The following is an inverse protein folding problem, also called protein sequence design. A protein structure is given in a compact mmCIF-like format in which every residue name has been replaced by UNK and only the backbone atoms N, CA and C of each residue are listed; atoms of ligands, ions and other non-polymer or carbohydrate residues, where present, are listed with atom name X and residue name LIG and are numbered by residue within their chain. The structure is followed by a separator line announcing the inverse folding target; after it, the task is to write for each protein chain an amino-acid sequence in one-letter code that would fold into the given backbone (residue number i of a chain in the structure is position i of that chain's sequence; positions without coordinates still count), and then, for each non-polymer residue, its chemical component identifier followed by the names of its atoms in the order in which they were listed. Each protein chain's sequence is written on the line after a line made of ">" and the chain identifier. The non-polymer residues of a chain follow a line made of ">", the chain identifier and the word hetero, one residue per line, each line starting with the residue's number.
data_IF_884206483698
#
_entry.id   IF_884206483698
#
_cell.length_a   1.000
_cell.length_b   1.000
_cell.length_c   1.000
_cell.angle_alpha   90.00
_cell.angle_beta   90.00
_cell.angle_gamma   90.00
#
_symmetry.space_group_name_H-M   'P 1'
#
loop_
_entity.id
_entity.type
_entity.pdbx_description
1 polymer ?
#
# COMPACT_ATOMS: atom_id res chain seq x y z
N UNK A 1 13.68 34.84 26.48
CA UNK A 1 14.20 34.39 25.22
C UNK A 1 12.71 33.84 24.46
N UNK A 2 12.82 34.54 23.11
CA UNK A 2 11.19 34.42 22.34
C UNK A 2 11.01 32.65 22.36
N UNK A 3 10.08 31.91 22.66
CA UNK A 3 9.46 31.20 22.47
C UNK A 3 9.06 31.03 20.98
N UNK A 4 9.60 30.14 19.95
CA UNK A 4 9.28 29.88 18.59
C UNK A 4 8.23 29.62 19.02
N UNK A 5 7.22 29.49 17.66
CA UNK A 5 5.82 28.55 17.90
C UNK A 5 6.56 27.31 17.11
N UNK A 6 6.17 26.34 18.19
CA UNK A 6 6.30 24.63 17.67
C UNK A 6 5.05 24.67 16.64
N UNK A 7 6.08 24.47 15.37
CA UNK A 7 4.76 23.75 14.46
C UNK A 7 4.40 22.24 14.69
N UNK A 8 3.14 21.82 15.23
CA UNK A 8 3.31 21.04 15.55
C UNK A 8 3.05 19.92 14.26
N UNK A 9 3.69 18.79 14.92
CA UNK A 9 4.20 17.44 13.51
C UNK A 9 2.86 17.08 12.78
N UNK A 10 2.44 17.32 11.57
CA UNK A 10 1.06 16.85 10.96
C UNK A 10 1.28 15.33 10.83
N UNK A 11 0.05 14.51 10.73
CA UNK A 11 0.04 13.15 10.50
C UNK A 11 0.11 13.20 8.52
N UNK A 12 0.69 12.26 8.13
CA UNK A 12 0.75 12.15 6.56
C UNK A 12 -1.21 12.04 6.36
N UNK A 13 -1.71 12.56 5.03
CA UNK A 13 -3.05 12.50 5.30
C UNK A 13 -3.46 10.49 4.95
N UNK A 14 -3.01 9.87 4.49
CA UNK A 14 -3.01 8.44 4.37
C UNK A 14 -2.61 7.68 5.42
N UNK A 15 -2.16 8.39 6.15
CA UNK A 15 -1.94 7.69 7.81
C UNK A 15 -2.22 8.57 9.14
N UNK A 16 -3.94 8.89 9.25
CA UNK A 16 -4.45 9.80 10.12
C UNK A 16 -4.23 9.47 11.37
N UNK A 17 -3.37 9.64 12.55
CA UNK A 17 -2.73 9.83 13.83
C UNK A 17 -2.76 10.88 14.00
N UNK A 18 -2.82 10.86 15.91
CA UNK A 18 -2.16 11.74 16.67
C UNK A 18 -3.35 13.06 16.65
N UNK A 19 -2.51 14.13 16.65
CA UNK A 19 -3.86 15.00 16.65
C UNK A 19 -3.67 16.09 15.68
N UNK A 20 -4.92 16.15 14.96
CA UNK A 20 -5.26 16.87 13.69
C UNK A 20 -4.99 18.77 13.85
N UNK A 21 -4.58 19.76 13.37
CA UNK A 21 -4.82 20.65 14.05
C UNK A 21 -4.89 21.71 12.49
N UNK A 22 -4.57 21.34 11.49
CA UNK A 22 -5.15 21.82 10.62
C UNK A 22 -6.36 21.03 9.60
N UNK A 23 -7.10 21.79 8.83
CA UNK A 23 -8.05 21.17 8.41
C UNK A 23 -7.81 20.02 7.03
N UNK A 24 -8.48 19.02 7.16
CA UNK A 24 -7.95 18.10 5.75
C UNK A 24 -8.94 17.48 5.38
N UNK A 25 -9.05 17.39 3.83
CA UNK A 25 -10.16 16.49 3.16
C UNK A 25 -9.35 15.13 2.43
N UNK A 26 -10.43 14.15 2.85
CA UNK A 26 -10.49 13.15 2.64
C UNK A 26 -10.87 12.56 1.48
N UNK A 27 -9.86 12.17 0.24
CA UNK A 27 -11.10 12.36 -1.26
C UNK A 27 -10.73 11.03 -2.00
N UNK A 28 -11.84 10.60 -2.75
CA UNK A 28 -11.68 9.53 -3.46
C UNK A 28 -10.79 9.58 -4.72
N UNK A 29 -9.82 9.39 -4.74
CA UNK A 29 -8.88 9.11 -6.19
C UNK A 29 -9.83 8.27 -7.11
N UNK A 30 -10.48 9.23 -7.96
CA UNK A 30 -11.47 9.07 -8.91
C UNK A 30 -10.52 8.58 -10.67
N UNK A 31 -9.39 9.41 -10.34
CA UNK A 31 -8.27 8.96 -11.65
C UNK A 31 -8.10 8.02 -12.05
N UNK A 32 -8.77 7.59 -13.00
CA UNK A 32 -8.67 5.98 -14.51
C UNK A 32 -7.31 6.71 -14.88
N UNK A 33 -6.74 5.91 -14.99
CA UNK A 33 -5.79 5.83 -16.05
C UNK A 33 -6.25 6.29 -17.38
N UNK A 34 -5.59 7.13 -17.84
CA UNK A 34 -5.92 7.74 -19.25
C UNK A 34 -5.90 7.00 -20.55
N UNK A 35 -4.99 5.45 -20.12
CA UNK A 35 -5.20 4.52 -21.57
C UNK A 35 -6.35 3.82 -20.92
N UNK A 36 -7.11 3.46 -22.44
CA UNK A 36 -8.15 2.05 -22.37
C UNK A 36 -7.37 1.01 -22.22
N UNK A 37 -7.85 -0.09 -21.89
CA UNK A 37 -9.04 0.25 -20.43
C UNK A 37 -9.01 1.17 -19.49
N UNK A 38 -9.76 1.92 -19.30
CA UNK A 38 -9.79 2.76 -18.27
C UNK A 38 -9.91 1.51 -17.12
N UNK A 39 -8.98 1.65 -16.67
CA UNK A 39 -8.41 0.64 -15.23
C UNK A 39 -8.47 1.41 -14.53
N UNK A 40 -9.50 1.69 -13.05
CA UNK A 40 -9.48 2.37 -11.80
C UNK A 40 -7.86 2.45 -11.25
N UNK A 41 -7.04 3.76 -11.67
CA UNK A 41 -5.46 3.21 -10.13
C UNK A 41 -6.05 3.23 -9.28
N UNK A 42 -4.96 2.39 -8.98
CA UNK A 42 -5.08 1.45 -7.33
C UNK A 42 -5.79 2.48 -6.36
N UNK A 43 -6.52 2.35 -5.76
CA UNK A 43 -6.87 3.13 -4.07
C UNK A 43 -6.48 2.89 -3.62
N UNK A 44 -5.28 3.54 -2.94
CA UNK A 44 -4.87 3.41 -1.04
C UNK A 44 -5.86 3.97 -0.43
N UNK A 45 -6.70 2.88 0.64
CA UNK A 45 -7.64 3.72 1.76
C UNK A 45 -6.84 4.47 2.66
N UNK A 46 -7.31 5.38 3.29
CA UNK A 46 -7.10 6.12 4.54
C UNK A 46 -7.07 5.11 5.56
N UNK A 47 -6.01 4.98 6.47
CA UNK A 47 -6.12 4.23 7.78
C UNK A 47 -5.79 5.31 9.03
N UNK A 48 -6.05 4.51 10.15
CA UNK A 48 -6.27 5.56 11.44
C UNK A 48 -5.61 3.96 12.17
N UNK A 49 -4.32 3.94 12.35
CA UNK A 49 -3.56 3.09 12.98
C UNK A 49 -3.49 3.54 14.43
N UNK A 50 -3.53 4.60 15.01
CA UNK A 50 -3.28 4.93 16.37
C UNK A 50 -4.55 6.14 16.47
N UNK A 51 -5.01 6.42 17.87
CA UNK A 51 -5.66 7.40 18.42
C UNK A 51 -5.58 8.76 17.25
N UNK A 52 -6.99 9.21 17.37
CA UNK A 52 -7.01 10.14 16.17
C UNK A 52 -7.89 11.12 17.19
N UNK A 53 -7.25 12.68 17.15
CA UNK A 53 -7.85 13.80 17.55
C UNK A 53 -7.94 14.84 16.92
N UNK A 54 -9.44 15.15 16.24
CA UNK A 54 -9.32 16.56 16.02
C UNK A 54 -9.70 17.49 16.71
N UNK A 55 -8.63 18.23 16.87
CA UNK A 55 -8.19 19.53 17.44
C UNK A 55 -9.26 20.54 17.37
N UNK A 56 -9.52 21.93 17.94
CA UNK A 56 -10.53 23.06 18.08
C UNK A 56 -9.93 23.42 16.88
N UNK A 57 -10.95 24.01 15.70
CA UNK A 57 -10.57 24.35 15.06
C UNK A 57 -10.18 24.13 13.09
N UNK A 58 -9.66 22.82 13.57
CA UNK A 58 -9.78 21.57 12.49
C UNK A 58 -11.01 21.09 12.58
N UNK A 59 -10.89 20.91 10.88
CA UNK A 59 -12.17 20.30 10.02
C UNK A 59 -11.71 19.13 9.34
N UNK A 60 -11.99 17.74 9.87
CA UNK A 60 -11.66 16.82 8.93
C UNK A 60 -13.02 16.39 8.00
N UNK A 61 -12.76 16.65 6.77
CA UNK A 61 -14.25 16.68 5.72
C UNK A 61 -13.60 14.95 5.16
N UNK A 62 -14.20 14.17 5.09
CA UNK A 62 -14.75 12.71 4.23
C UNK A 62 -15.58 12.98 3.36
N UNK A 63 -15.59 12.57 1.81
CA UNK A 63 -15.83 13.10 0.57
C UNK A 63 -16.40 11.84 0.57
N UNK A 64 -17.41 11.69 -0.20
CA UNK A 64 -18.44 10.52 -0.82
C UNK A 64 -17.02 9.30 -1.85
N UNK A 65 -17.72 7.95 -1.13
CA UNK A 65 -17.07 7.16 -1.90
C UNK A 65 -15.34 6.90 -0.90
N UNK A 66 -15.13 7.58 -0.28
CA UNK A 66 -13.98 7.14 0.59
C UNK A 66 -13.80 6.08 1.50
N UNK A 67 -13.03 4.99 1.50
CA UNK A 67 -12.91 4.41 2.60
C UNK A 67 -11.83 4.56 3.42
N UNK A 68 -12.25 4.01 4.65
CA UNK A 68 -10.96 4.22 5.87
C UNK A 68 -11.10 3.40 6.86
N UNK A 69 -9.67 2.63 6.92
CA UNK A 69 -9.81 1.29 6.97
C UNK A 69 -8.95 1.84 8.84
N UNK A 70 -9.46 1.24 9.83
CA UNK A 70 -9.45 1.42 11.08
C UNK A 70 -8.86 0.26 11.88
N UNK A 71 -7.92 0.39 12.41
CA UNK A 71 -7.29 -0.41 13.62
C UNK A 71 -7.94 -0.82 14.60
N UNK A 72 -7.75 -2.28 15.06
CA UNK A 72 -8.78 -2.92 16.74
C UNK A 72 -8.46 -1.79 17.45
N UNK A 73 -9.18 -1.36 18.30
CA UNK A 73 -8.63 -0.57 19.59
C UNK A 73 -8.52 1.17 19.09
N UNK A 74 -8.79 0.95 17.96
CA UNK A 74 -8.19 3.20 18.39
C UNK A 74 -9.91 3.53 18.40
N UNK A 75 -9.51 5.04 19.20
CA UNK A 75 -10.40 5.56 19.26
C UNK A 75 -10.45 7.17 18.01
N UNK A 76 -11.40 7.73 18.17
CA UNK A 76 -11.35 8.65 16.96
C UNK A 76 -12.31 10.02 18.16
N UNK A 77 -11.50 11.20 18.79
CA UNK A 77 -12.08 12.01 19.11
C UNK A 77 -12.19 13.21 18.70
N UNK A 78 -13.18 14.06 18.58
CA UNK A 78 -13.60 14.93 17.42
C UNK A 78 -13.96 16.57 18.76
N UNK A 79 -12.40 17.04 18.94
CA UNK A 79 -12.89 18.31 19.13
C UNK A 79 -13.33 19.84 18.42
N UNK A 80 -13.09 19.45 17.27
CA UNK A 80 -13.42 20.78 16.09
C UNK A 80 -14.54 19.79 15.34
N UNK A 81 -13.96 20.10 13.94
CA UNK A 81 -15.73 19.62 13.39
C UNK A 81 -14.94 18.41 12.66
N UNK A 82 -15.95 17.44 12.25
CA UNK A 82 -16.16 16.21 11.44
C UNK A 82 -17.28 16.09 10.69
N UNK A 83 -16.58 16.36 8.94
CA UNK A 83 -17.95 16.29 8.04
C UNK A 83 -17.64 15.28 7.13
N UNK A 84 -18.92 14.45 6.93
CA UNK A 84 -18.84 13.72 6.18
C UNK A 84 -19.75 13.78 5.41
N UNK A 85 -19.86 14.01 4.08
CA UNK A 85 -20.13 14.40 2.89
C UNK A 85 -20.07 12.76 2.00
N UNK A 86 -21.03 11.57 2.76
CA UNK A 86 -22.02 10.61 1.85
C UNK A 86 -22.64 10.91 0.94
N UNK A 87 -23.22 9.92 -0.30
CA UNK A 87 -24.33 10.21 -0.94
C UNK A 87 -24.77 8.54 -1.11
N UNK A 88 -26.06 8.52 -0.78
CA UNK A 88 -26.35 7.15 -0.87
C UNK A 88 -25.97 6.09 -1.81
N UNK A 89 -25.30 6.30 -2.89
CA UNK A 89 -24.71 6.26 -4.64
C UNK A 89 -23.02 5.67 -4.59
N UNK A 90 -22.77 6.47 -3.53
CA UNK A 90 -21.11 6.90 -2.98
C UNK A 90 -20.85 7.10 -1.15
N UNK A 91 -21.24 5.46 -0.82
CA UNK A 91 -21.06 5.91 1.06
C UNK A 91 -20.22 6.07 1.43
N UNK A 92 -19.65 7.02 2.44
CA UNK A 92 -18.41 6.76 3.15
C UNK A 92 -18.32 5.24 3.75
N UNK A 93 -17.18 4.09 3.69
CA UNK A 93 -17.21 3.29 4.18
C UNK A 93 -15.92 2.95 5.56
N UNK A 94 -16.25 2.59 6.71
CA UNK A 94 -15.56 2.04 7.92
C UNK A 94 -14.79 0.77 7.61
N UNK A 95 -13.84 0.44 7.54
CA UNK A 95 -13.48 -0.95 7.45
C UNK A 95 -12.56 -1.19 8.79
N UNK A 96 -11.98 -2.53 9.40
CA UNK A 96 -11.46 -2.86 10.05
C UNK A 96 -10.14 -3.39 9.59
N UNK A 97 -9.35 -2.79 9.69
CA UNK A 97 -7.82 -2.80 8.97
C UNK A 97 -7.74 -4.60 8.69
N UNK A 98 -7.10 -4.98 7.45
CA UNK A 98 -6.28 -6.33 7.80
C UNK A 98 -5.48 -6.44 8.25
N UNK A 99 -4.85 -6.77 9.62
CA UNK A 99 -3.85 -6.46 9.86
C UNK A 99 -2.50 -7.65 9.84
N UNK A 100 -3.52 -8.32 9.08
CA UNK A 100 -2.04 -9.60 8.34
C UNK A 100 -1.57 -8.89 7.08
N UNK A 101 -2.30 -8.39 6.38
CA UNK A 101 -2.12 -7.64 5.30
C UNK A 101 -1.26 -6.49 5.66
N UNK A 102 -1.34 -5.46 6.56
CA UNK A 102 -0.90 -4.17 6.50
C UNK A 102 0.48 -4.67 7.34
N UNK A 103 1.00 -5.93 7.88
CA UNK A 103 1.96 -6.15 8.49
C UNK A 103 3.22 -6.99 7.43
N UNK A 104 2.07 -8.23 6.88
CA UNK A 104 3.09 -8.34 5.47
C UNK A 104 3.34 -6.64 4.39
N UNK A 105 2.76 -6.20 4.18
CA UNK A 105 3.24 -4.67 3.63
C UNK A 105 3.93 -4.46 4.31
N UNK A 106 4.24 -3.98 5.68
CA UNK A 106 5.59 -3.24 6.27
C UNK A 106 6.82 -4.25 6.39
N UNK A 107 6.49 -5.79 6.83
CA UNK A 107 7.16 -6.54 6.79
C UNK A 107 8.54 -6.73 5.65
N UNK A 108 7.83 -6.93 4.37
CA UNK A 108 8.71 -7.08 2.83
C UNK A 108 9.49 -6.33 3.05
N UNK A 109 9.72 -5.09 3.90
CA UNK A 109 10.82 -4.02 3.86
C UNK A 109 11.94 -4.63 4.96
N UNK A 110 11.68 -5.29 6.23
CA UNK A 110 12.06 -5.87 7.27
C UNK A 110 12.24 -7.26 7.18
N UNK A 111 11.91 -7.69 6.91
CA UNK A 111 12.07 -10.08 6.19
C UNK A 111 12.84 -9.78 5.56
N UNK A 112 13.50 -9.55 4.84
CA UNK A 112 14.75 -9.33 4.23
C UNK A 112 16.20 -10.00 4.77
N UNK A 113 15.90 -9.11 5.89
CA UNK A 113 16.96 -9.19 6.90
C UNK A 113 16.64 -9.90 7.97
N UNK A 114 15.60 -11.00 8.40
CA UNK A 114 15.61 -11.48 9.48
C UNK A 114 14.98 -13.10 8.84
N UNK A 115 15.79 -13.15 7.95
CA UNK A 115 15.79 -14.96 7.64
C UNK A 115 16.89 -15.67 8.12
N UNK A 116 17.84 -15.03 9.02
CA UNK A 116 18.52 -16.16 9.95
C UNK A 116 17.91 -16.44 11.00
N UNK A 117 17.61 -17.39 11.60
CA UNK A 117 18.32 -18.34 11.95
C UNK A 117 17.47 -18.44 14.09
N UNK A 118 16.57 -18.35 14.26
CA UNK A 118 15.52 -17.98 15.83
C UNK A 118 14.32 -18.80 16.33
N UNK A 119 13.59 -19.57 15.18
CA UNK A 119 12.74 -20.26 15.21
C UNK A 119 12.62 -21.86 15.70
N UNK A 120 13.56 -22.33 16.17
CA UNK A 120 13.75 -23.80 16.13
C UNK A 120 14.82 -23.62 17.86
N UNK A 121 14.83 -23.05 18.18
CA UNK A 121 16.01 -22.83 19.77
C UNK A 121 15.25 -23.97 20.98
N UNK A 122 13.67 -23.56 20.80
CA UNK A 122 13.21 -24.02 22.18
C UNK A 122 12.79 -25.82 21.59
N UNK A 123 12.68 -26.29 20.60
CA UNK A 123 11.79 -27.74 20.33
C UNK A 123 13.33 -28.65 20.22
N UNK A 124 13.22 -29.85 21.06
CA UNK A 124 14.79 -30.74 21.36
C UNK A 124 14.07 -31.68 19.88
N UNK A 125 12.96 -31.87 19.14
CA UNK A 125 12.60 -32.54 17.85
C UNK A 125 12.60 -31.88 16.64
N UNK A 126 13.54 -32.14 15.95
CA UNK A 126 13.95 -31.60 14.80
C UNK A 126 12.90 -32.22 13.71
N UNK A 127 12.14 -32.75 14.01
CA UNK A 127 10.50 -33.84 13.26
C UNK A 127 9.94 -32.55 13.47
N UNK A 128 9.54 -31.99 14.86
CA UNK A 128 8.03 -31.27 15.28
C UNK A 128 8.74 -29.90 14.59
N UNK A 129 9.64 -29.45 14.57
CA UNK A 129 10.06 -28.07 14.05
C UNK A 129 9.93 -28.41 12.41
N UNK A 130 9.83 -29.44 11.59
CA UNK A 130 9.86 -29.90 10.20
C UNK A 130 8.08 -29.55 10.13
N UNK A 131 7.45 -30.28 11.09
CA UNK A 131 5.84 -29.76 10.39
C UNK A 131 5.17 -29.02 11.15
N UNK A 132 5.78 -27.78 12.45
CA UNK A 132 5.54 -26.68 12.07
C UNK A 132 5.69 -25.91 11.01
N UNK A 133 6.67 -25.45 11.00
CA UNK A 133 7.16 -24.79 9.48
C UNK A 133 6.07 -25.18 8.38
N UNK A 134 5.68 -26.67 8.22
CA UNK A 134 5.53 -26.92 6.40
C UNK A 134 3.71 -26.38 6.94
N UNK A 135 2.93 -26.48 8.56
CA UNK A 135 1.66 -26.07 8.24
C UNK A 135 1.27 -24.73 8.54
N UNK A 136 2.83 -23.74 9.04
CA UNK A 136 2.03 -22.42 8.61
C UNK A 136 2.17 -21.52 7.23
N UNK A 137 3.23 -22.31 6.32
CA UNK A 137 3.39 -22.07 4.59
C UNK A 137 2.13 -22.14 4.32
N UNK A 138 1.16 -22.87 4.88
CA UNK A 138 -0.42 -23.19 3.83
C UNK A 138 -1.28 -22.81 4.48
N UNK A 139 -2.00 -21.14 3.66
CA UNK A 139 -3.54 -20.74 3.91
C UNK A 139 -3.24 -19.45 4.67
N UNK A 140 -3.34 -18.22 4.25
CA UNK A 140 -3.95 -17.19 5.10
C UNK A 140 -4.00 -16.00 3.50
N UNK A 141 -4.88 -15.72 3.12
CA UNK A 141 -4.60 -14.31 1.80
C UNK A 141 -4.06 -14.19 0.57
N UNK A 142 -3.82 -14.93 -0.28
CA UNK A 142 -3.15 -14.72 -1.46
C UNK A 142 -3.85 -13.05 -2.04
N UNK A 143 -3.97 -12.10 -2.67
CA UNK A 143 -4.61 -10.87 -3.28
C UNK A 143 -4.99 -11.55 -4.65
N UNK A 144 -6.23 -11.34 -5.05
CA UNK A 144 -6.80 -11.79 -6.37
C UNK A 144 -5.69 -11.92 -7.06
N UNK A 145 -5.00 -10.63 -7.52
CA UNK A 145 -4.05 -10.33 -8.44
C UNK A 145 -2.27 -11.31 -7.85
N UNK A 146 -2.30 -11.74 -6.88
CA UNK A 146 -1.26 -13.00 -6.46
C UNK A 146 -1.44 -14.15 -6.88
N UNK A 147 -3.33 -14.89 -6.77
CA UNK A 147 -3.70 -15.88 -7.63
C UNK A 147 -2.97 -15.87 -9.57
N UNK A 148 -3.01 -14.94 -9.75
CA UNK A 148 -2.91 -14.28 -11.56
C UNK A 148 -1.34 -14.42 -11.54
N UNK A 149 -0.65 -14.07 -10.93
CA UNK A 149 0.92 -13.56 -11.21
C UNK A 149 1.77 -13.73 -10.19
N UNK A 150 1.90 -15.62 -9.57
CA UNK A 150 2.41 -16.03 -8.12
C UNK A 150 3.69 -15.78 -8.16
N UNK A 151 4.28 -15.38 -9.41
CA UNK A 151 5.93 -14.93 -9.41
C UNK A 151 6.06 -13.56 -9.14
N UNK A 152 5.40 -12.62 -9.03
CA UNK A 152 5.16 -11.42 -8.72
C UNK A 152 5.38 -10.99 -7.63
N UNK A 153 6.06 -10.69 -6.77
CA UNK A 153 6.09 -10.01 -5.56
C UNK A 153 6.28 -8.65 -5.42
N UNK A 154 5.10 -7.92 -5.17
CA UNK A 154 4.83 -6.50 -5.07
C UNK A 154 5.25 -6.13 -4.13
N UNK A 155 6.08 -4.93 -3.92
CA UNK A 155 6.67 -4.01 -2.84
C UNK A 155 5.78 -3.10 -2.29
N UNK A 156 4.55 -2.57 -2.80
CA UNK A 156 3.24 -2.22 -2.47
C UNK A 156 2.18 -2.68 -2.86
N UNK A 157 0.54 -3.41 -2.32
CA UNK A 157 -0.26 -3.93 -3.09
C UNK A 157 -1.04 -3.25 -3.65
N UNK A 158 -0.81 -1.78 -3.52
CA UNK A 158 -1.57 -0.88 -4.01
C UNK A 158 -0.70 -0.48 -5.37
N UNK A 159 0.73 0.01 -5.38
CA UNK A 159 1.72 0.53 -6.45
C UNK A 159 2.00 -0.85 -6.87
N UNK A 160 2.31 -0.96 -7.87
CA UNK A 160 3.11 -2.09 -8.59
C UNK A 160 4.69 -1.07 -9.40
N UNK A 161 5.74 -1.07 -8.43
CA UNK A 161 7.00 -0.88 -9.03
C UNK A 161 7.49 -1.90 -9.39
N UNK A 162 8.10 -1.84 -10.83
CA UNK A 162 8.85 -3.20 -11.64
C UNK A 162 10.39 -1.71 -11.99
N UNK A 163 11.60 -2.76 -11.37
CA UNK A 163 12.66 -2.22 -12.32
C UNK A 163 12.22 -3.06 -13.76
N UNK A 164 12.24 -1.24 -14.74
CA UNK A 164 12.38 -1.81 -16.10
C UNK A 164 13.95 -1.16 -16.57
N UNK A 165 13.97 -1.81 -17.65
CA UNK A 165 14.88 -1.54 -18.44
C UNK A 165 14.70 -1.50 -19.94
N UNK A 166 15.34 -1.06 -20.95
CA UNK A 166 14.94 -0.91 -22.30
C UNK A 166 16.66 -2.22 -22.54
N UNK A 167 16.28 -3.33 -23.05
CA UNK A 167 17.56 -3.84 -23.64
C UNK A 167 17.99 -3.90 -24.91
N UNK A 168 19.36 -2.94 -25.22
CA UNK A 168 19.00 -2.35 -26.58
C UNK A 168 20.52 -1.88 -26.62
N UNK A 169 20.81 -1.02 -28.12
CA UNK A 169 21.74 -0.64 -28.31
C UNK A 169 22.38 0.97 -27.97
N UNK A 170 20.80 1.58 -27.32
CA UNK A 170 21.04 2.26 -27.03
C UNK A 170 20.26 2.89 -25.82
N UNK A 171 20.55 3.64 -24.48
CA UNK A 171 19.46 4.04 -23.50
C UNK A 171 17.83 4.32 -23.88
N UNK A 172 17.85 4.84 -24.70
CA UNK A 172 16.77 5.18 -25.72
C UNK A 172 16.25 4.14 -26.19
N UNK A 173 16.44 3.09 -27.06
CA UNK A 173 15.92 1.68 -27.93
C UNK A 173 16.12 0.77 -27.03
N UNK A 174 15.05 -0.01 -27.03
CA UNK A 174 15.29 -2.00 -26.68
C UNK A 174 14.51 -2.38 -26.64
N UNK A 175 13.94 -4.00 -26.36
CA UNK A 175 13.21 -4.44 -25.87
C UNK A 175 13.38 -4.20 -24.21
N UNK A 176 12.07 -3.86 -24.08
CA UNK A 176 11.31 -3.64 -22.50
C UNK A 176 11.62 -4.91 -21.96
N UNK A 177 12.14 -4.76 -20.72
CA UNK A 177 12.49 -5.91 -19.72
C UNK A 177 12.09 -5.42 -18.46
N UNK A 178 11.33 -6.23 -17.88
CA UNK A 178 10.99 -5.76 -16.59
C UNK A 178 11.66 -6.77 -15.37
N UNK A 179 12.17 -6.38 -14.12
CA UNK A 179 12.84 -6.99 -13.64
C UNK A 179 11.84 -8.17 -12.65
N UNK A 180 12.29 -9.04 -12.25
CA UNK A 180 11.54 -10.23 -11.64
C UNK A 180 12.24 -10.50 -10.46
N UNK A 181 12.18 -9.88 -9.18
CA UNK A 181 12.87 -10.03 -8.00
C UNK A 181 12.77 -11.57 -7.85
N UNK A 182 11.70 -12.99 -8.25
CA UNK A 182 11.47 -13.81 -7.69
C UNK A 182 12.43 -14.72 -7.58
N UNK A 183 12.99 -14.33 -9.03
CA UNK A 183 13.48 -15.13 -9.93
C UNK A 183 15.10 -14.72 -10.23
N UNK A 184 15.11 -13.74 -10.05
CA UNK A 184 16.59 -12.60 -10.14
C UNK A 184 16.81 -12.73 -11.65
N UNK A 185 15.89 -12.21 -12.52
CA UNK A 185 16.42 -12.22 -14.22
C UNK A 185 15.47 -10.90 -14.26
N UNK A 186 15.72 -10.72 -15.70
CA UNK A 186 15.17 -9.22 -16.05
C UNK A 186 14.02 -10.75 -17.67
N UNK A 187 12.78 -10.02 -17.60
CA UNK A 187 11.78 -10.29 -18.06
C UNK A 187 11.83 -10.23 -19.49
N UNK A 188 11.51 -10.22 -20.20
CA UNK A 188 10.70 -9.70 -21.51
C UNK A 188 9.76 -9.20 -21.32
N UNK A 189 8.94 -7.97 -21.58
CA UNK A 189 7.54 -8.03 -21.70
C UNK A 189 7.17 -8.41 -23.05
N UNK A 190 6.15 -9.82 -22.37
CA UNK A 190 5.15 -10.00 -23.99
C UNK A 190 3.59 -9.93 -24.14
N UNK A 191 3.73 -8.23 -23.77
CA UNK A 191 2.10 -7.44 -23.65
C UNK A 191 1.48 -7.46 -25.13
N UNK A 192 0.44 -8.10 -25.12
CA UNK A 192 0.09 -8.22 -26.82
C UNK A 192 -0.85 -7.02 -26.86
N UNK A 193 -0.80 -6.07 -25.81
CA UNK A 193 -1.73 -4.77 -25.73
C UNK A 193 -0.81 -3.72 -25.68
N UNK A 194 0.63 -3.88 -26.03
CA UNK A 194 1.91 -2.93 -25.44
C UNK A 194 1.51 -2.10 -26.76
N UNK A 195 1.22 -0.69 -26.55
CA UNK A 195 1.39 0.24 -27.40
C UNK A 195 2.18 1.13 -27.71
N UNK A 196 1.98 2.42 -28.33
CA UNK A 196 2.77 3.37 -28.39
C UNK A 196 3.16 3.99 -27.38
N UNK A 197 1.83 4.54 -27.24
CA UNK A 197 1.83 5.12 -25.88
C UNK A 197 2.48 4.71 -23.97
N UNK A 198 1.93 3.27 -24.01
CA UNK A 198 2.86 2.69 -23.40
C UNK A 198 4.55 2.53 -23.43
N UNK A 199 4.67 3.07 -24.81
CA UNK A 199 6.19 3.05 -25.03
C UNK A 199 6.62 4.59 -24.51
N UNK A 200 5.80 5.50 -24.77
CA UNK A 200 6.24 7.01 -24.44
C UNK A 200 6.59 6.97 -22.81
N UNK A 201 5.43 6.92 -22.32
CA UNK A 201 5.90 6.69 -20.71
C UNK A 201 7.40 5.69 -20.52
N UNK A 202 8.24 4.89 -20.95
CA UNK A 202 8.94 4.37 -20.50
C UNK A 202 10.28 5.12 -21.39
N UNK A 203 10.00 6.14 -21.90
CA UNK A 203 11.31 6.73 -22.50
C UNK A 203 11.07 8.26 -22.30
N UNK A 204 10.04 8.67 -21.28
CA UNK A 204 10.30 9.61 -20.52
C UNK A 204 11.38 9.30 -19.13
N UNK A 205 12.08 8.70 -18.90
CA UNK A 205 12.19 8.04 -17.56
C UNK A 205 13.81 8.00 -18.07
#
# INVERSE_FOLDING_TARGET
>A
GQLASEKHSEPSIYNLNGRIYESKNLTYNRERWHEFPFHYKPFEPYRIIKDLTIMPGATLTIEKGVEVHVWPNVRILVLGNLKAEGTYWEPIRFKPINVTEYVKGRDTIMARHKRSNHHCSFIRSKNLCRYQTKRQIKWYGKDAINQYFPSLNRYNSYYQQFGIRLNGTKPTIGFLEFYNATTNEWIPSCDRAFTIRNAQDITLF
#
